data_IF_107436136451
#
_entry.id   IF_107436136451
#
_cell.length_a   1.000
_cell.length_b   1.000
_cell.length_c   1.000
_cell.angle_alpha   90.00
_cell.angle_beta   90.00
_cell.angle_gamma   90.00
#
_symmetry.space_group_name_H-M   'P 1'
#
loop_
_entity.id
_entity.type
_entity.pdbx_description
1 polymer ?
#
# COMPACT_ATOMS: atom_id res chain seq x y z
N UNK A 1 -3.24 2.75 -16.19
CA UNK A 1 -3.71 1.46 -15.09
C UNK A 1 -2.91 0.93 -14.07
N UNK A 2 -2.85 1.15 -12.89
CA UNK A 2 -2.19 0.14 -12.19
C UNK A 2 -2.09 -1.38 -12.02
N UNK A 3 -1.32 -2.21 -12.00
CA UNK A 3 -1.92 -3.93 -12.03
C UNK A 3 -0.96 -3.91 -11.18
N UNK A 4 -1.05 -4.86 -9.89
CA UNK A 4 -2.66 -5.94 -10.46
C UNK A 4 -3.92 -5.14 -10.06
N UNK A 5 -5.09 -5.48 -10.42
CA UNK A 5 -6.45 -5.22 -10.43
C UNK A 5 -6.47 -5.57 -8.75
N UNK A 6 -7.44 -4.23 -8.32
CA UNK A 6 -7.92 -4.16 -6.83
C UNK A 6 -8.94 -5.87 -6.15
N UNK A 7 -9.17 -6.37 -7.25
CA UNK A 7 -10.22 -7.80 -7.02
C UNK A 7 -8.97 -8.66 -6.98
N UNK A 8 -8.17 -8.46 -7.25
CA UNK A 8 -6.72 -9.44 -7.27
C UNK A 8 -5.70 -9.23 -5.98
N UNK A 9 -5.70 -8.10 -4.98
CA UNK A 9 -5.39 -8.28 -4.01
C UNK A 9 -6.38 -8.37 -2.73
N UNK A 10 -7.38 -7.72 -2.90
CA UNK A 10 -8.14 -7.89 -1.55
C UNK A 10 -8.69 -9.61 -1.44
N UNK A 11 -8.73 -10.01 -0.22
CA UNK A 11 -9.17 -11.27 0.18
C UNK A 11 -10.49 -10.85 0.46
N UNK A 12 -11.71 -11.70 0.34
CA UNK A 12 -13.42 -11.86 0.32
C UNK A 12 -14.20 -11.07 1.59
N UNK A 13 -13.13 -10.74 2.41
CA UNK A 13 -13.01 -10.02 4.02
C UNK A 13 -12.89 -8.61 4.24
N UNK A 14 -11.84 -7.90 3.17
CA UNK A 14 -11.12 -6.70 2.94
C UNK A 14 -12.00 -5.77 2.46
N UNK A 15 -12.01 -4.25 3.30
CA UNK A 15 -12.58 -3.31 2.70
C UNK A 15 -11.69 -3.00 1.60
N UNK A 16 -12.46 -2.08 0.56
CA UNK A 16 -11.40 -1.18 -0.86
C UNK A 16 -11.16 0.04 0.00
N UNK A 17 -11.65 0.37 0.96
CA UNK A 17 -11.08 1.48 1.36
C UNK A 17 -9.67 1.37 2.01
N UNK A 18 -9.98 0.70 3.07
CA UNK A 18 -9.08 0.06 3.64
C UNK A 18 -7.77 0.16 2.81
N UNK A 19 -7.69 -1.04 1.84
CA UNK A 19 -6.93 -1.16 0.98
C UNK A 19 -6.24 0.15 0.39
N UNK A 20 -7.15 1.19 -0.04
CA UNK A 20 -7.08 2.19 -0.92
C UNK A 20 -5.54 3.16 0.36
N UNK A 21 -6.18 3.03 1.83
CA UNK A 21 -5.72 3.67 2.88
C UNK A 21 -4.64 3.32 2.94
N UNK A 22 -4.03 2.11 3.13
CA UNK A 22 -2.83 1.20 3.47
C UNK A 22 -1.97 1.69 2.29
N UNK A 23 -2.29 1.74 1.26
CA UNK A 23 -1.34 1.66 -0.15
C UNK A 23 -0.98 3.02 -0.16
N UNK A 24 -1.57 3.99 0.19
CA UNK A 24 -1.66 5.37 0.21
C UNK A 24 -0.67 5.57 1.24
N UNK A 25 -0.61 5.26 2.42
CA UNK A 25 0.66 5.33 3.54
C UNK A 25 1.91 4.71 3.35
N UNK A 26 2.03 3.60 2.56
CA UNK A 26 2.71 2.90 2.12
C UNK A 26 3.39 3.55 1.00
N UNK A 27 2.73 4.35 -0.18
CA UNK A 27 3.71 4.44 -1.07
C UNK A 27 4.36 6.47 -0.62
N UNK A 28 3.72 7.29 0.34
CA UNK A 28 3.94 8.14 1.23
C UNK A 28 5.65 7.49 1.87
N UNK A 29 5.48 6.21 2.59
CA UNK A 29 7.06 5.78 3.21
C UNK A 29 7.94 5.26 1.78
N UNK A 30 7.14 5.20 0.87
CA UNK A 30 8.47 4.36 -0.41
C UNK A 30 9.08 6.12 -0.92
N UNK A 31 7.81 7.49 -1.27
CA UNK A 31 8.53 8.46 -1.52
C UNK A 31 9.83 9.15 -0.64
N UNK A 32 9.66 9.01 0.87
CA UNK A 32 10.16 9.44 2.00
C UNK A 32 11.77 8.53 2.25
N UNK A 33 11.60 7.81 1.09
CA UNK A 33 12.45 6.54 2.09
C UNK A 33 13.52 7.16 0.45
N UNK A 34 12.67 6.96 -0.45
CA UNK A 34 13.55 7.81 -2.36
C UNK A 34 14.23 8.81 -1.86
N UNK A 35 13.30 10.06 -1.08
CA UNK A 35 13.63 11.52 -1.00
C UNK A 35 15.29 11.56 -0.30
N UNK A 36 14.87 11.09 1.17
CA UNK A 36 16.31 10.75 1.89
C UNK A 36 17.37 10.41 1.45
N UNK A 37 16.97 8.82 1.01
CA UNK A 37 18.19 8.21 0.32
C UNK A 37 18.91 9.28 -1.21
N UNK A 38 18.49 10.09 -1.70
CA UNK A 38 18.56 11.31 -2.89
C UNK A 38 18.64 10.17 -4.11
N UNK A 39 17.61 9.43 -4.14
CA UNK A 39 17.85 8.63 -5.33
C UNK A 39 16.80 9.15 -6.17
N UNK A 40 17.14 8.64 -7.46
CA UNK A 40 16.20 9.28 -8.75
C UNK A 40 14.93 8.86 -8.70
N UNK A 41 13.70 9.34 -8.41
CA UNK A 41 12.38 8.52 -7.89
C UNK A 41 12.18 7.44 -10.15
N UNK A 42 12.25 6.43 -10.14
CA UNK A 42 12.65 5.41 -11.54
C UNK A 42 11.20 4.87 -11.27
N UNK A 43 10.61 4.81 -9.80
CA UNK A 43 9.21 4.19 -10.56
C UNK A 43 8.18 4.92 -9.57
N UNK A 44 6.84 5.04 -9.82
CA UNK A 44 5.90 5.74 -9.10
C UNK A 44 5.88 4.74 -7.46
N UNK A 45 5.27 5.76 -7.15
CA UNK A 45 6.02 4.71 -5.16
C UNK A 45 4.80 4.08 -5.31
N UNK A 46 3.74 4.55 -5.80
CA UNK A 46 2.11 3.69 -5.52
C UNK A 46 2.12 2.46 -6.66
N UNK A 47 2.92 2.70 -7.23
CA UNK A 47 3.32 1.21 -7.95
C UNK A 47 3.95 0.29 -7.36
N UNK A 48 4.69 0.50 -6.83
CA UNK A 48 5.68 -0.22 -5.89
C UNK A 48 5.18 -0.75 -4.65
N UNK A 49 4.24 0.39 -4.02
CA UNK A 49 3.04 -0.38 -2.87
C UNK A 49 2.05 -1.38 -3.61
N UNK A 50 1.59 -0.81 -4.60
CA UNK A 50 0.54 -2.15 -5.32
C UNK A 50 1.33 -3.02 -5.38
N UNK A 51 2.43 -3.39 -5.54
CA UNK A 51 3.10 -4.54 -5.94
C UNK A 51 3.36 -4.90 -4.73
N UNK A 52 4.27 -4.46 -3.74
CA UNK A 52 4.77 -5.05 -2.30
C UNK A 52 3.33 -5.59 -1.60
N UNK A 53 1.90 -5.30 -1.84
CA UNK A 53 0.87 -5.08 -1.40
C UNK A 53 -0.02 -6.82 -2.24
N UNK A 54 0.35 -6.79 -3.67
CA UNK A 54 -0.24 -7.84 -4.08
C UNK A 54 0.83 -9.42 -4.25
N UNK A 55 2.25 -8.63 -3.54
CA UNK A 55 3.44 -9.73 -3.38
C UNK A 55 3.01 -10.78 -2.06
N UNK A 56 1.70 -9.92 -1.12
CA UNK A 56 1.41 -10.36 0.15
C UNK A 56 2.60 -9.74 1.52
N UNK A 57 3.67 -9.19 0.90
CA UNK A 57 4.75 -8.44 1.96
C UNK A 57 4.14 -7.69 3.35
N UNK A 58 2.78 -6.93 2.90
CA UNK A 58 2.17 -6.31 3.94
C UNK A 58 0.41 -7.09 3.99
N UNK A 59 -0.23 -6.58 5.29
CA UNK A 59 -1.03 -6.88 5.46
C UNK A 59 -2.04 -5.64 6.02
N UNK A 60 -3.16 -5.49 5.78
CA UNK A 60 -3.70 -4.64 6.47
C UNK A 60 -4.65 -4.70 7.68
N UNK A 61 -4.18 -4.18 8.50
CA UNK A 61 -4.37 -4.30 9.98
C UNK A 61 -5.42 -3.14 10.74
N UNK A 62 -6.81 -3.42 10.28
CA UNK A 62 -7.42 -2.22 11.09
C UNK A 62 -7.64 -2.36 12.84
N UNK A 63 -7.37 -1.51 13.24
CA UNK A 63 -7.00 -1.21 14.96
C UNK A 63 -8.69 -0.76 15.00
N UNK A 64 -9.37 -1.76 15.40
CA UNK A 64 -10.80 -0.90 16.11
C UNK A 64 -10.51 -0.67 17.37
N UNK A 65 -10.81 0.81 17.37
CA UNK A 65 -10.72 1.71 18.56
C UNK A 65 -12.14 1.10 19.40
N UNK A 66 -11.75 0.05 19.94
CA UNK A 66 -12.66 -0.60 21.07
C UNK A 66 -11.75 -0.91 22.10
N UNK A 67 -11.27 0.07 22.93
CA UNK A 67 -11.00 -0.07 24.17
C UNK A 67 -10.77 1.13 25.14
N UNK A 68 -11.56 2.31 25.29
CA UNK A 68 -11.94 3.17 26.63
C UNK A 68 -13.42 3.52 26.84
#
# INVERSE_FOLDING_TARGET
MLRPAITQIITKNESCYSLVIGVAKRARQIADEIYASGRILEEKPVKTAVNEFASGKYKIVECHEEDE
#
